data_IF_527996636152
#
_entry.id   IF_527996636152
#
_cell.length_a   1.000
_cell.length_b   1.000
_cell.length_c   1.000
_cell.angle_alpha   90.00
_cell.angle_beta   90.00
_cell.angle_gamma   90.00
#
_symmetry.space_group_name_H-M   'P 1'
#
loop_
_entity.id
_entity.type
_entity.pdbx_description
1 polymer ?
#
# COMPACT_ATOMS: atom_id res chain seq x y z
N UNK A 1 11.81 24.72 -23.29
CA UNK A 1 13.13 24.16 -22.99
C UNK A 1 12.85 22.80 -22.34
N UNK A 2 14.02 21.42 -22.86
CA UNK A 2 13.28 20.27 -22.27
C UNK A 2 13.00 20.12 -21.28
N UNK A 3 13.34 20.58 -19.76
CA UNK A 3 13.15 21.06 -18.66
C UNK A 3 12.05 20.87 -18.44
N UNK A 4 11.19 21.80 -19.19
CA UNK A 4 9.68 22.27 -18.52
C UNK A 4 8.90 20.98 -18.94
N UNK A 5 8.96 20.85 -20.27
CA UNK A 5 8.32 19.28 -20.54
C UNK A 5 8.43 18.25 -19.95
N UNK A 6 9.78 17.90 -18.52
CA UNK A 6 9.87 16.62 -17.71
C UNK A 6 9.13 17.30 -16.65
N UNK A 7 9.23 18.43 -16.69
CA UNK A 7 8.45 18.71 -15.00
C UNK A 7 7.05 18.51 -15.30
N UNK A 8 6.13 19.28 -16.25
CA UNK A 8 5.17 19.25 -16.99
C UNK A 8 4.41 17.64 -17.34
N UNK A 9 5.61 16.60 -17.52
CA UNK A 9 5.29 15.41 -17.50
C UNK A 9 5.10 14.75 -15.91
N UNK A 10 5.59 15.14 -15.43
CA UNK A 10 5.93 15.15 -13.54
C UNK A 10 4.82 15.36 -12.65
N UNK A 11 4.14 16.19 -13.81
CA UNK A 11 2.93 16.90 -12.70
C UNK A 11 1.93 16.25 -13.08
N UNK A 12 1.61 15.55 -13.94
CA UNK A 12 0.68 15.07 -14.69
C UNK A 12 0.66 13.19 -13.86
N UNK A 13 1.87 12.81 -14.14
CA UNK A 13 1.91 11.98 -13.55
C UNK A 13 1.33 11.90 -11.80
N UNK A 14 1.91 12.73 -11.10
CA UNK A 14 1.57 13.36 -9.85
C UNK A 14 -0.03 13.27 -9.43
N UNK A 15 -0.49 13.90 -10.39
CA UNK A 15 -2.54 14.17 -10.30
C UNK A 15 -3.05 12.68 -10.32
N UNK A 16 -2.60 12.03 -11.91
CA UNK A 16 -3.22 10.80 -12.04
C UNK A 16 -2.43 10.04 -11.06
N UNK A 17 -1.36 10.06 -10.50
CA UNK A 17 -1.04 8.99 -9.23
C UNK A 17 -2.58 9.63 -8.09
N UNK A 18 -2.37 10.50 -7.47
CA UNK A 18 -3.49 11.04 -6.37
C UNK A 18 -4.58 10.55 -6.82
N UNK A 19 -5.48 11.14 -8.47
CA UNK A 19 -6.58 10.75 -8.76
C UNK A 19 -6.76 9.05 -8.56
N UNK A 20 -6.01 7.94 -8.98
CA UNK A 20 -6.48 6.84 -8.41
C UNK A 20 -6.52 5.94 -7.31
N UNK A 21 -6.13 6.87 -6.16
CA UNK A 21 -6.12 6.62 -4.81
C UNK A 21 -7.43 5.77 -4.50
N UNK A 22 -7.27 4.59 -3.92
CA UNK A 22 -8.44 4.07 -2.91
C UNK A 22 -9.39 5.39 -2.26
N UNK A 23 -10.45 4.83 -2.40
CA UNK A 23 -11.25 5.87 -1.11
C UNK A 23 -12.07 5.21 0.19
N UNK A 24 -12.35 4.03 -0.59
CA UNK A 24 -12.94 3.01 0.52
C UNK A 24 -11.53 2.33 0.96
N UNK A 25 -12.44 1.07 2.50
CA UNK A 25 -11.50 0.11 2.55
C UNK A 25 -11.76 -1.03 1.43
N UNK A 26 -12.90 -1.12 0.61
CA UNK A 26 -13.17 -1.96 -0.40
C UNK A 26 -12.10 -1.82 -1.12
N UNK A 27 -12.19 -0.92 -1.66
CA UNK A 27 -11.72 -0.27 -2.73
C UNK A 27 -9.81 -0.49 -2.55
N UNK A 28 -9.66 -0.34 -1.58
CA UNK A 28 -8.00 -0.69 -0.70
C UNK A 28 -8.16 -2.38 -1.06
N UNK A 29 -8.61 -2.60 -0.85
CA UNK A 29 -8.69 -4.87 -0.87
C UNK A 29 -8.76 -4.75 -2.30
N UNK A 30 -9.65 -4.14 -3.06
CA UNK A 30 -9.73 -4.48 -4.45
C UNK A 30 -8.41 -4.44 -4.98
N UNK A 31 -7.77 -3.14 -4.71
CA UNK A 31 -6.37 -2.72 -5.50
C UNK A 31 -5.38 -3.43 -4.61
N UNK A 32 -5.13 -4.04 -3.88
CA UNK A 32 -4.06 -4.78 -3.13
C UNK A 32 -4.08 -6.30 -4.09
N UNK A 33 -5.54 -6.51 -3.94
CA UNK A 33 -5.72 -8.33 -4.55
C UNK A 33 -4.75 -7.08 -6.61
N UNK A 34 -5.22 -6.59 -7.00
CA UNK A 34 -4.93 -6.35 -8.35
C UNK A 34 -3.50 -6.04 -8.46
N UNK A 35 -2.87 -5.33 -7.46
CA UNK A 35 -1.33 -5.21 -7.31
C UNK A 35 -0.72 -6.67 -6.99
N UNK A 36 -0.79 -7.50 -6.00
CA UNK A 36 -0.26 -8.92 -5.37
C UNK A 36 -0.83 -9.98 -5.92
N UNK A 37 -2.08 -10.33 -6.49
CA UNK A 37 -2.48 -11.68 -6.87
C UNK A 37 -3.07 -12.28 -5.60
N UNK A 38 -3.23 -11.45 -4.27
CA UNK A 38 -3.64 -11.90 -3.22
C UNK A 38 -4.19 -11.10 -1.92
N UNK A 39 -4.91 -11.47 -1.01
CA UNK A 39 -5.38 -11.02 -0.15
C UNK A 39 -5.01 -10.18 0.81
N UNK A 40 -5.43 -9.07 1.23
CA UNK A 40 -4.64 -8.03 2.12
C UNK A 40 -4.09 -8.92 3.31
N UNK A 41 -3.29 -8.57 4.20
CA UNK A 41 -2.67 -9.07 5.27
C UNK A 41 -3.77 -9.04 6.64
N UNK A 42 -4.01 -9.81 7.78
CA UNK A 42 -4.69 -9.36 8.52
C UNK A 42 -4.44 -8.36 9.56
N UNK A 43 -5.28 -7.75 9.66
CA UNK A 43 -4.91 -5.99 10.47
C UNK A 43 -5.07 -5.05 9.43
N UNK A 44 -5.02 -5.51 7.87
CA UNK A 44 -4.94 -4.13 6.90
C UNK A 44 -6.57 -3.00 7.22
N UNK A 45 -7.23 -4.06 7.60
CA UNK A 45 -8.54 -2.94 8.07
C UNK A 45 -7.84 -1.94 9.28
N UNK A 46 -7.28 -2.37 10.15
CA UNK A 46 -6.73 -0.93 11.17
C UNK A 46 -5.19 0.03 10.56
N UNK A 47 -4.42 -0.90 9.72
CA UNK A 47 -3.52 -0.01 8.74
C UNK A 47 -4.38 1.03 8.05
N UNK A 48 -5.62 0.16 7.39
CA UNK A 48 -6.60 1.35 6.79
C UNK A 48 -7.29 2.61 7.26
N UNK A 49 -7.89 2.52 8.36
CA UNK A 49 -8.08 3.34 9.32
C UNK A 49 -6.87 4.54 10.07
N UNK A 50 -5.32 4.00 10.29
CA UNK A 50 -4.51 4.69 10.35
C UNK A 50 -4.45 5.69 9.46
N UNK A 51 -3.62 5.07 8.25
CA UNK A 51 -3.80 6.05 6.97
C UNK A 51 -4.97 6.85 6.92
N UNK A 52 -5.68 6.68 6.93
CA UNK A 52 -6.69 7.68 7.12
C UNK A 52 -7.11 8.79 8.18
N UNK A 53 -6.98 8.24 9.12
CA UNK A 53 -6.54 9.25 10.42
C UNK A 53 -5.25 10.11 10.21
N UNK A 54 -4.17 9.58 9.76
CA UNK A 54 -2.98 10.52 9.38
C UNK A 54 -3.11 11.15 7.84
N UNK A 55 -3.88 10.87 7.05
CA UNK A 55 -4.09 11.21 6.27
C UNK A 55 -3.04 11.27 4.79
N UNK A 56 -2.68 10.08 5.11
CA UNK A 56 -1.60 9.31 4.27
C UNK A 56 -2.28 9.91 2.41
N UNK A 57 -2.07 10.59 1.57
CA UNK A 57 -1.97 10.64 0.67
C UNK A 57 -2.06 9.21 -0.79
N UNK A 58 -0.88 8.86 -0.40
CA UNK A 58 -0.63 7.37 -1.31
C UNK A 58 -0.62 6.09 -0.51
N UNK A 59 -2.53 6.23 -0.59
CA UNK A 59 -2.91 4.92 0.56
C UNK A 59 -2.65 4.04 -0.27
N UNK A 60 -2.53 3.62 -1.84
CA UNK A 60 -2.46 2.59 -2.40
C UNK A 60 -0.64 2.21 -2.89
N UNK A 61 -0.19 3.16 -2.21
CA UNK A 61 1.44 2.72 -2.24
C UNK A 61 2.65 2.12 -1.42
N UNK A 62 1.86 1.17 -1.39
CA UNK A 62 2.34 0.08 0.03
C UNK A 62 3.51 -0.76 -0.18
N UNK A 63 3.93 -0.57 -1.54
CA UNK A 63 4.90 -1.34 -1.91
C UNK A 63 5.71 -2.16 -0.94
N UNK A 64 6.85 -1.07 0.03
CA UNK A 64 7.97 -0.62 0.69
C UNK A 64 7.46 -2.38 1.65
N UNK A 65 6.43 -1.88 2.36
CA UNK A 65 5.56 -2.12 3.41
C UNK A 65 5.02 -3.57 2.86
N UNK A 66 4.70 -3.62 2.11
CA UNK A 66 3.84 -5.33 1.28
C UNK A 66 5.09 -6.28 1.50
N UNK A 67 6.55 -5.73 0.80
CA UNK A 67 7.73 -6.34 0.66
C UNK A 67 8.74 -6.64 2.03
N UNK A 68 8.48 -5.65 3.28
CA UNK A 68 8.76 -6.00 4.29
C UNK A 68 7.93 -7.49 5.47
N UNK A 69 6.72 -7.28 4.66
CA UNK A 69 6.16 -8.11 4.95
C UNK A 69 6.23 -9.33 4.57
N UNK A 70 5.71 -9.83 3.15
CA UNK A 70 5.70 -10.84 2.25
C UNK A 70 6.84 -12.32 3.22
N UNK A 71 8.34 -11.67 3.59
CA UNK A 71 8.60 -13.11 3.54
C UNK A 71 8.50 -13.77 5.56
N UNK A 72 6.80 -12.93 5.58
CA UNK A 72 6.26 -13.56 7.04
C UNK A 72 4.81 -14.42 6.52
N UNK A 73 4.49 -13.56 4.99
CA UNK A 73 3.18 -14.43 5.01
C UNK A 73 3.69 -16.02 4.33
N UNK A 74 4.57 -16.49 3.86
CA UNK A 74 5.40 -18.02 3.63
C UNK A 74 5.51 -18.39 4.92
N UNK A 75 4.96 -17.74 5.97
CA UNK A 75 5.54 -19.00 7.93
C UNK A 75 4.02 -19.49 7.48
N UNK A 76 4.10 -20.27 8.04
CA UNK A 76 2.74 -20.49 9.60
C UNK A 76 2.26 -20.08 10.15
N UNK A 77 1.16 -19.95 10.37
CA UNK A 77 0.57 -18.73 11.59
C UNK A 77 1.16 -18.94 13.03
N UNK A 78 1.58 -20.40 13.74
CA UNK A 78 2.34 -20.08 14.27
C UNK A 78 3.89 -19.75 15.04
N UNK A 79 4.58 -19.40 13.31
CA UNK A 79 5.96 -19.34 13.24
C UNK A 79 6.10 -17.64 12.78
N UNK A 80 4.55 -17.24 12.15
CA UNK A 80 4.59 -15.58 12.13
C UNK A 80 4.37 -15.21 13.36
N UNK A 81 3.46 -15.59 13.78
CA UNK A 81 3.05 -15.32 15.55
C UNK A 81 4.53 -15.10 16.71
N UNK A 82 5.38 -16.24 16.65
CA UNK A 82 6.57 -16.59 17.17
C UNK A 82 7.24 -14.94 17.04
N UNK A 83 7.80 -15.11 15.78
CA UNK A 83 8.61 -13.62 15.34
C UNK A 83 8.44 -12.37 15.52
N UNK A 84 6.92 -11.89 15.19
CA UNK A 84 6.26 -10.69 15.87
C UNK A 84 6.17 -10.31 17.16
N UNK A 85 6.11 -11.70 17.98
CA UNK A 85 6.26 -11.39 19.52
C UNK A 85 7.66 -11.08 20.08
N UNK A 86 8.80 -11.56 18.88
CA UNK A 86 10.34 -11.20 19.32
C UNK A 86 11.28 -10.12 18.81
N UNK A 87 10.12 -9.33 17.92
CA UNK A 87 10.69 -8.12 17.48
C UNK A 87 9.89 -7.11 18.88
#
# INVERSE_FOLDING_TARGET
HPISHLVSRAEQEWDDLLRRQSQTLEDAVAEYRRRYGMNPPVGFDSWWRYAMQNHVRLVDEYDQVHSDVLPFLSLAPSEFRRRVKSL
#
